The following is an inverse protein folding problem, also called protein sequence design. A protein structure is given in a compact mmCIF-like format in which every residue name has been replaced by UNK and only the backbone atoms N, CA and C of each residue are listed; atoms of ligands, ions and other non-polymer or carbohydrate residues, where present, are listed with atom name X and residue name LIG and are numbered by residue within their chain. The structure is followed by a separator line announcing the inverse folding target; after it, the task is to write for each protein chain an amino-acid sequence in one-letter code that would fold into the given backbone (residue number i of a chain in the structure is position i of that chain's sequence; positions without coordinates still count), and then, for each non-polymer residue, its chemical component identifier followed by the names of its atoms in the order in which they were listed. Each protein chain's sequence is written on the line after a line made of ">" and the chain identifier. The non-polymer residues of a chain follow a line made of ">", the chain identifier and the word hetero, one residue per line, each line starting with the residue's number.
data_IF_012756790707
#
_entry.id   IF_012756790707
#
_cell.length_a   1.000
_cell.length_b   1.000
_cell.length_c   1.000
_cell.angle_alpha   90.00
_cell.angle_beta   90.00
_cell.angle_gamma   90.00
#
_symmetry.space_group_name_H-M   'P 1'
#
loop_
_entity.id
_entity.type
_entity.pdbx_description
1 polymer ?
#
# COMPACT_ATOMS: atom_id res chain seq x y z
N UNK A 1 7.90 9.39 7.34
CA UNK A 1 7.01 7.75 7.34
C UNK A 1 5.78 7.53 8.11
N UNK A 2 5.82 8.17 9.26
CA UNK A 2 4.96 8.37 10.65
C UNK A 2 3.47 8.58 10.30
N UNK A 3 3.18 9.49 9.38
CA UNK A 3 1.84 9.93 8.78
C UNK A 3 1.18 9.34 7.53
N UNK A 4 1.90 8.59 7.16
CA UNK A 4 1.09 7.55 6.19
C UNK A 4 0.95 6.09 6.93
N UNK A 5 1.60 5.62 7.68
CA UNK A 5 1.44 4.78 9.27
C UNK A 5 0.03 5.24 9.54
N UNK A 6 0.26 6.45 10.00
CA UNK A 6 -1.04 6.55 10.84
C UNK A 6 -2.43 7.01 10.23
N UNK A 7 -2.37 7.27 9.23
CA UNK A 7 -3.43 6.80 8.40
C UNK A 7 -3.94 5.78 8.09
N UNK A 8 -3.19 4.89 7.79
CA UNK A 8 -3.38 3.51 7.41
C UNK A 8 -3.71 2.76 8.54
N UNK A 9 -3.16 3.11 9.66
CA UNK A 9 -3.56 1.77 11.09
C UNK A 9 -4.85 2.30 11.10
N UNK A 10 -5.82 3.03 11.11
CA UNK A 10 -7.17 4.00 11.45
C UNK A 10 -8.28 2.66 10.70
N UNK A 11 -7.55 2.46 9.84
CA UNK A 11 -8.69 1.36 9.16
C UNK A 11 -8.39 -0.48 9.49
N UNK A 12 -7.81 -0.64 10.25
CA UNK A 12 -7.45 -1.44 11.32
C UNK A 12 -8.69 -2.24 12.07
N UNK A 13 -9.43 -2.29 12.28
CA UNK A 13 -10.51 -2.34 13.45
C UNK A 13 -11.54 -3.02 12.98
N UNK A 14 -11.76 -4.21 13.06
CA UNK A 14 -13.02 -4.95 13.29
C UNK A 14 -12.30 -6.24 12.89
N UNK A 15 -12.29 -7.75 13.37
CA UNK A 15 -11.67 -8.87 13.95
C UNK A 15 -10.53 -9.61 13.12
N UNK A 16 -9.84 -9.44 14.81
CA UNK A 16 -8.62 -10.15 15.07
C UNK A 16 -8.51 -11.71 14.87
N UNK A 17 -8.27 -12.67 13.40
CA UNK A 17 -8.50 -13.68 13.87
C UNK A 17 -7.96 -14.20 14.94
N UNK A 18 -8.19 -15.58 15.36
CA UNK A 18 -7.36 -16.17 16.59
C UNK A 18 -6.32 -16.46 16.17
N UNK A 19 -5.22 -16.18 16.58
CA UNK A 19 -4.15 -16.69 16.33
C UNK A 19 -3.20 -17.63 17.43
N UNK A 20 -3.77 -18.29 18.14
CA UNK A 20 -3.68 -19.16 19.37
C UNK A 20 -3.55 -20.12 18.59
N UNK A 21 -3.66 -21.15 17.43
CA UNK A 21 -3.09 -22.34 16.53
C UNK A 21 -2.20 -22.05 15.74
N UNK A 22 -1.56 -20.71 15.68
CA UNK A 22 -0.47 -20.83 14.28
C UNK A 22 0.64 -21.62 15.37
N UNK A 23 1.53 -21.85 14.26
CA UNK A 23 2.99 -22.47 14.47
C UNK A 23 3.63 -21.07 14.96
N UNK A 24 4.86 -21.14 15.47
CA UNK A 24 5.97 -20.69 15.85
C UNK A 24 6.22 -19.24 14.29
N UNK A 25 6.43 -20.45 13.35
CA UNK A 25 7.10 -19.68 12.04
C UNK A 25 6.27 -18.98 11.28
N UNK A 26 4.53 -19.64 11.16
CA UNK A 26 3.89 -19.01 10.42
C UNK A 26 3.22 -17.53 11.47
N UNK A 27 3.03 -17.24 12.43
CA UNK A 27 3.22 -15.99 13.53
C UNK A 27 4.50 -15.40 12.89
N UNK A 28 5.42 -16.01 12.83
CA UNK A 28 6.49 -14.91 12.07
C UNK A 28 6.22 -14.04 10.60
N UNK A 29 5.56 -15.14 9.60
CA UNK A 29 5.05 -14.50 8.11
C UNK A 29 4.20 -13.61 8.48
N UNK A 30 3.11 -14.09 8.93
CA UNK A 30 1.95 -13.33 9.12
C UNK A 30 2.22 -11.62 10.20
N UNK A 31 3.30 -12.10 10.97
CA UNK A 31 3.56 -10.85 12.25
C UNK A 31 4.29 -9.40 10.48
N UNK A 32 5.17 -9.68 9.92
CA UNK A 32 5.61 -9.63 8.81
C UNK A 32 5.18 -8.48 7.84
N UNK A 33 3.90 -10.00 7.49
CA UNK A 33 2.96 -9.46 6.75
C UNK A 33 2.23 -8.07 6.98
N UNK A 34 1.84 -7.90 7.97
CA UNK A 34 0.95 -7.21 9.00
C UNK A 34 1.99 -5.80 9.28
N UNK A 35 2.78 -5.74 9.80
CA UNK A 35 3.62 -4.69 9.66
C UNK A 35 4.20 -4.01 8.52
N UNK A 36 4.20 -4.49 7.10
CA UNK A 36 4.31 -4.27 5.81
C UNK A 36 3.61 -4.80 4.98
N UNK A 37 2.48 -4.95 4.66
CA UNK A 37 1.09 -4.40 4.20
C UNK A 37 1.98 -4.85 2.61
N UNK A 38 2.01 -5.40 1.37
CA UNK A 38 2.14 -5.63 0.22
C UNK A 38 3.92 -5.82 0.37
N UNK A 39 4.49 -6.44 1.55
CA UNK A 39 6.06 -7.03 1.23
C UNK A 39 6.08 -7.97 0.34
N UNK A 40 7.05 -7.99 -0.42
CA UNK A 40 8.04 -8.91 -1.14
C UNK A 40 8.25 -10.09 -1.30
N UNK A 41 7.75 -11.65 -1.77
CA UNK A 41 8.44 -12.43 -1.33
C UNK A 41 9.94 -12.42 -1.35
N UNK A 42 10.83 -11.53 -1.70
CA UNK A 42 11.71 -11.63 -1.40
C UNK A 42 12.38 -11.13 -0.67
N UNK A 43 11.84 -9.88 -0.10
CA UNK A 43 11.96 -9.27 1.28
C UNK A 43 11.58 -10.21 2.37
N UNK A 44 10.62 -10.62 2.16
CA UNK A 44 9.85 -11.87 2.88
C UNK A 44 11.49 -13.14 3.16
N UNK A 45 12.08 -13.57 2.47
CA UNK A 45 13.01 -14.79 1.90
C UNK A 45 13.93 -13.71 2.94
N UNK A 46 14.34 -12.64 2.87
CA UNK A 46 15.57 -12.22 3.11
C UNK A 46 15.35 -11.94 4.72
N UNK A 47 14.45 -10.89 4.73
CA UNK A 47 14.20 -10.87 6.80
C UNK A 47 13.83 -12.10 7.61
N UNK A 48 13.17 -13.28 6.63
CA UNK A 48 13.76 -14.71 7.61
C UNK A 48 14.73 -15.46 7.67
N UNK A 49 15.28 -15.45 6.18
CA UNK A 49 16.74 -15.66 6.03
C UNK A 49 16.53 -17.53 6.27
N UNK A 50 15.06 -17.82 5.78
CA UNK A 50 14.03 -19.27 5.15
C UNK A 50 14.48 -19.62 3.87
N UNK A 51 14.74 -20.77 3.71
CA UNK A 51 14.95 -20.94 2.36
C UNK A 51 13.87 -21.06 1.15
N UNK A 52 13.49 -20.75 0.28
CA UNK A 52 12.68 -20.94 -0.94
C UNK A 52 11.29 -22.01 -0.33
N UNK A 53 11.75 -23.25 -0.16
CA UNK A 53 10.72 -24.02 -0.04
C UNK A 53 9.96 -23.62 1.17
N UNK A 54 10.71 -23.24 2.47
CA UNK A 54 9.76 -23.22 3.85
C UNK A 54 8.98 -21.50 3.64
N UNK A 55 9.62 -20.84 3.39
CA UNK A 55 9.04 -19.48 2.81
C UNK A 55 7.30 -19.74 1.95
N UNK A 56 7.70 -20.15 0.97
CA UNK A 56 6.63 -20.80 -0.24
C UNK A 56 5.46 -21.81 0.54
N UNK A 57 6.26 -22.74 1.64
CA UNK A 57 5.12 -23.89 1.98
C UNK A 57 4.29 -22.62 2.97
N UNK A 58 4.96 -21.67 3.65
CA UNK A 58 4.06 -21.37 5.04
C UNK A 58 3.35 -19.91 4.33
N UNK A 59 3.88 -19.37 3.23
CA UNK A 59 2.88 -18.65 2.46
C UNK A 59 1.46 -19.24 1.84
N UNK A 60 1.57 -20.17 1.17
CA UNK A 60 0.43 -21.17 0.62
C UNK A 60 -0.19 -21.82 1.48
N UNK A 61 0.46 -21.69 2.98
CA UNK A 61 -0.64 -22.17 4.09
C UNK A 61 -1.38 -21.10 4.99
N UNK A 62 -0.76 -19.63 4.93
CA UNK A 62 -1.80 -18.71 5.43
C UNK A 62 -2.57 -18.21 4.69
N UNK A 63 -2.05 -18.24 3.18
CA UNK A 63 -3.33 -18.22 1.90
C UNK A 63 -4.04 -18.87 1.95
N UNK A 64 -4.00 -20.76 1.94
CA UNK A 64 -5.09 -21.13 1.98
C UNK A 64 -5.72 -21.11 3.45
N UNK A 65 -5.17 -21.00 4.54
CA UNK A 65 -6.33 -20.78 5.79
C UNK A 65 -6.79 -19.07 5.80
N UNK A 66 -6.92 -18.78 4.81
CA UNK A 66 -7.43 -17.08 4.64
C UNK A 66 -6.83 -16.02 5.70
N UNK A 67 -5.83 -16.24 6.21
CA UNK A 67 -5.17 -15.05 7.03
C UNK A 67 -4.56 -14.09 6.38
N UNK A 68 -3.99 -14.08 5.03
CA UNK A 68 -3.55 -13.18 3.78
C UNK A 68 -4.20 -13.52 2.64
N UNK A 69 -3.66 -12.45 1.56
CA UNK A 69 -3.85 -12.36 0.12
C UNK A 69 -2.57 -11.90 -0.50
N UNK A 70 -2.39 -12.55 -1.63
CA UNK A 70 -1.14 -12.42 -2.74
C UNK A 70 -2.01 -11.77 -3.61
N UNK A 71 -1.27 -10.49 -4.60
CA UNK A 71 -1.26 -10.11 -5.25
C UNK A 71 0.32 -10.47 -6.36
N UNK A 72 -0.38 -11.35 -7.30
CA UNK A 72 0.78 -11.74 -8.57
C UNK A 72 0.72 -11.27 -9.51
N UNK A 73 2.07 -10.72 -9.59
CA UNK A 73 2.31 -10.37 -11.75
C UNK A 73 3.75 -11.34 -12.04
N UNK A 74 3.72 -10.91 -13.14
CA UNK A 74 5.08 -12.21 -13.78
C UNK A 74 6.32 -11.35 -13.21
N UNK A 75 6.14 -10.29 -12.54
CA UNK A 75 8.02 -9.85 -12.40
C UNK A 75 7.66 -10.12 -10.49
N UNK A 76 6.58 -9.65 -9.85
CA UNK A 76 6.18 -9.57 -8.12
C UNK A 76 5.43 -10.27 -7.73
N UNK A 77 5.25 -10.96 -6.68
CA UNK A 77 4.49 -11.30 -5.75
C UNK A 77 4.22 -10.24 -4.36
N UNK A 78 3.26 -9.72 -4.07
CA UNK A 78 3.08 -9.19 -3.16
C UNK A 78 2.18 -10.00 -2.08
N UNK A 79 2.37 -9.84 -0.80
CA UNK A 79 1.46 -10.22 0.05
C UNK A 79 0.88 -9.25 0.67
N UNK A 80 -0.77 -9.37 1.60
CA UNK A 80 -0.93 -8.26 2.27
C UNK A 80 -2.27 -9.49 3.48
N UNK A 81 -2.44 -8.43 4.57
CA UNK A 81 -3.32 -9.13 5.56
C UNK A 81 -4.91 -9.38 4.55
N UNK A 82 -5.41 -10.14 5.34
CA UNK A 82 -6.87 -10.49 4.47
C UNK A 82 -7.57 -9.00 5.01
N UNK A 83 -7.94 -8.81 6.02
CA UNK A 83 -9.00 -7.52 6.39
C UNK A 83 -8.59 -6.29 5.49
N UNK A 84 -7.12 -6.28 4.77
CA UNK A 84 -6.90 -5.01 4.08
C UNK A 84 -7.82 -4.48 2.77
N UNK A 85 -8.61 -3.74 2.75
CA UNK A 85 -9.26 -3.26 1.72
C UNK A 85 -8.67 -3.33 0.10
N UNK A 86 -9.22 -3.62 -0.76
CA UNK A 86 -8.43 -3.36 -2.01
C UNK A 86 -7.89 -1.55 -2.52
N UNK A 87 -8.69 -0.86 -2.47
CA UNK A 87 -7.91 0.57 -1.82
C UNK A 87 -6.70 0.57 -1.22
N UNK A 88 -6.96 0.37 0.09
CA UNK A 88 -5.63 0.32 1.06
C UNK A 88 -4.53 -0.56 0.44
N UNK A 89 -4.87 -1.54 -0.45
CA UNK A 89 -3.56 -2.46 -1.33
C UNK A 89 -2.88 -1.73 -2.13
N UNK A 90 -3.74 -0.82 -3.06
CA UNK A 90 -3.79 -0.12 -3.64
C UNK A 90 -2.78 0.39 -3.44
N UNK A 91 -3.32 1.88 -2.38
CA UNK A 91 -1.93 3.07 -1.34
C UNK A 91 -0.35 2.07 -1.24
N UNK A 92 -0.59 1.06 -0.51
CA UNK A 92 0.44 0.40 -0.18
C UNK A 92 1.40 0.33 -1.29
N UNK A 93 0.60 -0.44 -2.32
CA UNK A 93 1.64 -0.91 -3.47
C UNK A 93 2.39 0.54 -4.56
N UNK A 94 1.76 1.74 -4.54
CA UNK A 94 2.22 2.95 -5.10
C UNK A 94 3.03 3.53 -4.00
N UNK A 95 2.76 3.87 -2.63
CA UNK A 95 3.88 4.53 -1.45
C UNK A 95 5.14 3.75 -1.61
N UNK A 96 4.65 2.31 -2.29
CA UNK A 96 6.38 1.98 -2.06
C UNK A 96 7.66 2.63 -3.24
N UNK A 97 7.24 3.28 -4.24
CA UNK A 97 7.76 4.00 -5.33
C UNK A 97 7.82 5.57 -5.01
N UNK A 98 8.94 6.01 -5.09
CA UNK A 98 9.27 7.53 -4.33
C UNK A 98 8.34 8.53 -5.04
N UNK A 99 8.27 8.78 -6.25
CA UNK A 99 7.33 9.79 -6.51
C UNK A 99 5.91 9.70 -6.13
N UNK A 100 5.29 8.33 -6.29
CA UNK A 100 3.69 8.90 -5.64
C UNK A 100 4.11 8.63 -4.60
N UNK A 101 5.02 8.15 -3.69
CA UNK A 101 4.90 8.31 -2.40
C UNK A 101 4.75 9.92 -1.67
N UNK A 102 5.79 10.57 -2.78
CA UNK A 102 5.96 12.42 -2.53
C UNK A 102 4.41 13.04 -3.16
N UNK A 103 3.90 12.61 -4.00
CA UNK A 103 2.70 13.11 -4.70
C UNK A 103 1.61 12.75 -3.20
N UNK A 104 1.56 11.67 -2.68
CA UNK A 104 0.44 11.12 -1.86
C UNK A 104 0.47 12.18 -0.58
N UNK A 105 2.18 12.32 0.10
CA UNK A 105 2.17 13.32 1.36
C UNK A 105 2.27 14.49 0.89
N UNK A 106 2.33 15.11 -0.38
CA UNK A 106 1.82 16.56 -0.55
C UNK A 106 0.14 16.63 -0.90
N UNK A 107 -0.55 15.76 -1.03
CA UNK A 107 -1.56 15.74 -1.10
C UNK A 107 -2.37 15.42 -0.02
N UNK A 108 -1.44 14.82 0.98
CA UNK A 108 -2.26 14.59 2.90
C UNK A 108 -2.48 15.99 3.41
N UNK A 109 -1.19 16.83 3.18
CA UNK A 109 -0.85 18.18 3.90
C UNK A 109 -1.88 19.45 3.37
N UNK A 110 -2.27 19.04 1.84
CA UNK A 110 -3.34 20.32 1.40
C UNK A 110 -3.42 19.79 -0.16
N UNK A 111 -4.56 20.23 -0.72
CA UNK A 111 -4.98 20.17 -1.90
C UNK A 111 -3.99 21.13 -2.96
N UNK A 112 -3.90 20.72 -4.14
CA UNK A 112 -2.50 21.08 -4.98
C UNK A 112 -3.32 21.52 -6.50
N UNK A 113 -2.77 22.39 -7.31
CA UNK A 113 -2.63 22.58 -8.77
C UNK A 113 -1.87 21.60 -8.96
N UNK A 114 -1.82 21.17 -10.20
CA UNK A 114 -0.85 20.60 -11.12
C UNK A 114 0.71 21.04 -10.85
N UNK A 115 0.55 22.82 -11.39
CA UNK A 115 1.70 23.59 -11.00
C UNK A 115 2.26 23.50 -9.57
N UNK A 116 1.30 23.79 -8.79
CA UNK A 116 1.87 23.39 -7.33
C UNK A 116 2.56 21.81 -7.13
N UNK A 117 1.70 21.38 -7.60
CA UNK A 117 2.11 19.58 -6.72
C UNK A 117 3.44 19.64 -7.66
N UNK A 118 3.93 19.86 -9.12
CA UNK A 118 5.04 19.58 -9.66
C UNK A 118 5.87 20.44 -8.61
N UNK A 119 5.96 21.41 -8.12
CA UNK A 119 6.99 22.43 -7.29
C UNK A 119 7.37 21.80 -6.75
N UNK A 120 6.03 21.22 -5.58
CA UNK A 120 6.06 20.53 -4.38
C UNK A 120 7.00 18.74 -4.36
N UNK A 121 6.68 18.28 -5.45
CA UNK A 121 7.25 16.90 -5.63
C UNK A 121 8.57 17.15 -6.01
N UNK A 122 8.57 18.19 -6.38
CA UNK A 122 10.43 18.00 -7.18
C UNK A 122 10.63 17.26 -8.68
N UNK A 123 9.73 17.12 -9.29
CA UNK A 123 9.99 16.26 -10.43
C UNK A 123 9.71 17.05 -11.72
N UNK A 124 10.09 15.91 -12.44
CA UNK A 124 9.46 16.97 -13.59
C UNK A 124 7.87 16.69 -14.66
N UNK A 125 7.55 17.42 -15.05
CA UNK A 125 6.12 17.59 -14.75
C UNK A 125 5.34 16.54 -15.41
N UNK A 126 5.86 15.67 -16.70
CA UNK A 126 5.91 14.39 -17.32
C UNK A 126 5.85 13.12 -16.21
N UNK A 127 6.42 13.07 -15.46
CA UNK A 127 6.69 12.14 -14.26
C UNK A 127 5.61 12.18 -13.17
N UNK A 128 5.22 13.56 -12.87
CA UNK A 128 4.24 14.19 -11.73
C UNK A 128 3.28 13.32 -12.85
N UNK A 129 2.69 13.97 -13.99
CA UNK A 129 1.31 13.70 -14.85
C UNK A 129 0.96 11.98 -15.01
N UNK A 130 2.17 11.39 -15.41
CA UNK A 130 1.89 9.77 -14.92
C UNK A 130 1.50 9.71 -14.07
N UNK A 131 2.10 9.69 -12.73
CA UNK A 131 1.97 9.00 -11.64
C UNK A 131 0.79 9.52 -10.97
N UNK A 132 0.00 10.83 -11.13
CA UNK A 132 -1.26 11.14 -10.95
C UNK A 132 -2.10 10.54 -12.07
N UNK A 133 -1.98 10.47 -12.69
CA UNK A 133 -2.98 9.94 -13.46
C UNK A 133 -3.17 8.01 -13.05
N UNK A 134 -2.32 7.40 -12.80
CA UNK A 134 -2.20 6.05 -12.36
C UNK A 134 -3.17 6.11 -10.99
N UNK A 135 -2.93 7.08 -10.16
CA UNK A 135 -3.21 7.66 -9.01
C UNK A 135 -4.36 7.77 -8.84
N UNK A 136 -5.33 8.34 -9.83
CA UNK A 136 -6.59 8.38 -9.96
C UNK A 136 -7.25 7.41 -10.52
N UNK A 137 -6.51 6.51 -11.14
CA UNK A 137 -6.97 5.30 -12.09
C UNK A 137 -7.50 4.48 -10.95
N UNK A 138 -6.73 4.20 -9.96
CA UNK A 138 -6.52 3.32 -9.10
C UNK A 138 -7.86 3.94 -7.71
N UNK A 139 -8.14 5.39 -7.93
CA UNK A 139 -9.28 5.94 -6.96
C UNK A 139 -8.58 6.63 -6.07
N UNK A 140 -7.55 6.35 -5.66
CA UNK A 140 -6.47 7.18 -4.78
C UNK A 140 -6.89 8.95 -4.28
N UNK A 141 -6.83 9.11 -5.79
CA UNK A 141 -6.60 10.79 -5.71
C UNK A 141 -7.72 10.82 -6.75
N UNK A 142 -8.53 12.41 -6.71
CA UNK A 142 -9.62 12.83 -7.12
C UNK A 142 -9.25 14.42 -7.56
N UNK A 143 -9.91 14.51 -8.62
CA UNK A 143 -9.63 16.35 -9.55
C UNK A 143 -11.43 16.64 -8.84
N UNK A 144 -11.11 18.09 -8.86
CA UNK A 144 -11.93 19.13 -8.42
C UNK A 144 -11.63 20.38 -9.24
N UNK A 145 -12.39 20.87 -10.14
CA UNK A 145 -12.68 22.08 -10.52
C UNK A 145 -12.77 23.71 -9.45
N UNK A 146 -12.18 24.45 -9.34
CA UNK A 146 -12.20 25.86 -8.59
C UNK A 146 -11.49 26.64 -9.83
N UNK A 147 -12.45 27.54 -10.37
CA UNK A 147 -12.28 28.46 -11.65
C UNK A 147 -11.90 28.31 -12.94
N UNK A 148 -12.10 26.84 -12.92
CA UNK A 148 -11.73 26.30 -14.25
C UNK A 148 -10.07 25.85 -13.74
N UNK A 149 -9.62 25.66 -13.09
CA UNK A 149 -8.23 25.01 -12.55
C UNK A 149 -8.56 24.23 -11.83
N UNK A 150 -8.13 22.50 -12.51
CA UNK A 150 -7.68 21.66 -11.70
C UNK A 150 -7.16 21.68 -10.26
N UNK A 151 -7.80 21.23 -9.59
CA UNK A 151 -7.26 20.95 -8.09
C UNK A 151 -7.47 19.33 -7.60
N UNK A 152 -6.25 18.83 -7.67
CA UNK A 152 -5.95 17.40 -6.90
C UNK A 152 -5.94 17.39 -5.21
N UNK A 153 -6.93 16.16 -5.44
CA UNK A 153 -6.51 15.79 -3.50
C UNK A 153 -6.91 14.90 -3.64
N UNK A 154 -6.87 14.56 -2.44
CA UNK A 154 -6.95 12.57 -1.57
C UNK A 154 -8.61 12.33 -1.77
N UNK A 155 -8.91 11.11 -2.19
CA UNK A 155 -9.96 10.72 -2.65
C UNK A 155 -10.70 10.82 -0.69
N UNK A 156 -11.71 11.34 -0.83
CA UNK A 156 -11.96 11.02 0.66
C UNK A 156 -12.65 9.74 1.50
N UNK A 157 -13.32 8.80 0.82
CA UNK A 157 -13.19 7.28 0.65
C UNK A 157 -12.02 6.55 1.32
N UNK A 158 -11.09 6.98 1.39
CA UNK A 158 -9.59 6.35 2.06
C UNK A 158 -9.60 6.75 3.48
N UNK A 159 -10.81 7.60 3.79
CA UNK A 159 -10.78 7.77 5.49
C UNK A 159 -11.78 7.33 6.22
N UNK A 160 -12.80 6.49 5.71
CA UNK A 160 -13.75 5.90 6.20
C UNK A 160 -13.43 4.36 5.85
#
# INVERSE_FOLDING_TARGET
>A
MSVLKSVMQKTQTKNSPDFSTLSGRESIFLNLINQNPGIRYLELKSLTGFNNGVVSHYLRQLESNGLIKSVRTPRVSCFYPLSLSELSQKIFRRSRQVTPQRILLALIQKNHSFRSLVKEVKKAPSTVSVYTTKLIHDGIVMINYNDSEKIFKINPKIYD
#
